data_IF_309428654679
#
_entry.id   IF_309428654679
#
_cell.length_a   1.000
_cell.length_b   1.000
_cell.length_c   1.000
_cell.angle_alpha   90.00
_cell.angle_beta   90.00
_cell.angle_gamma   90.00
#
_symmetry.space_group_name_H-M   'P 1'
#
loop_
_entity.id
_entity.type
_entity.pdbx_description
1 polymer ?
#
# COMPACT_ATOMS: atom_id res chain seq x y z
N UNK A 1 25.19 30.02 -4.98
CA UNK A 1 25.76 29.15 -5.48
C UNK A 1 26.05 28.09 -4.28
N UNK A 2 25.85 27.74 -3.01
CA UNK A 2 26.35 26.59 -2.28
C UNK A 2 25.48 25.37 -1.97
N UNK A 3 24.26 26.34 -2.02
CA UNK A 3 22.89 25.19 -1.40
C UNK A 3 22.60 24.53 -2.60
N UNK A 4 22.89 24.80 -4.17
CA UNK A 4 22.49 24.10 -5.23
C UNK A 4 23.69 22.98 -5.42
N UNK A 5 24.74 23.06 -4.99
CA UNK A 5 26.40 22.00 -4.51
C UNK A 5 25.66 21.20 -4.08
N UNK A 6 25.51 21.74 -2.62
CA UNK A 6 24.94 20.61 -1.86
C UNK A 6 23.92 19.56 -1.93
N UNK A 7 22.88 19.84 -2.58
CA UNK A 7 21.69 19.23 -3.29
C UNK A 7 22.12 17.94 -4.32
N UNK A 8 23.29 18.31 -5.16
CA UNK A 8 23.66 17.36 -5.92
C UNK A 8 24.90 16.56 -5.39
N UNK A 9 25.50 17.11 -4.26
CA UNK A 9 26.83 15.98 -3.88
C UNK A 9 25.71 14.84 -2.60
N UNK A 10 24.50 15.21 -2.41
CA UNK A 10 23.59 14.57 -1.44
C UNK A 10 22.89 13.44 -2.45
N UNK A 11 22.75 14.28 -3.39
CA UNK A 11 22.12 12.84 -4.64
C UNK A 11 23.15 11.93 -4.96
N UNK A 12 24.15 12.01 -4.92
CA UNK A 12 25.75 11.44 -5.77
C UNK A 12 25.74 10.12 -4.83
N UNK A 13 25.38 10.34 -3.16
CA UNK A 13 25.43 9.60 -2.56
C UNK A 13 24.25 8.24 -2.20
N UNK A 14 23.15 8.53 -2.52
CA UNK A 14 22.04 7.76 -2.94
C UNK A 14 22.32 7.07 -4.08
N UNK A 15 22.41 7.56 -5.04
CA UNK A 15 22.76 7.14 -6.45
C UNK A 15 23.78 6.73 -6.82
N UNK A 16 23.75 5.97 -7.83
CA UNK A 16 25.09 5.91 -8.80
C UNK A 16 25.58 6.83 -9.33
N UNK A 17 26.47 7.15 -9.96
CA UNK A 17 27.06 7.61 -10.86
C UNK A 17 25.72 7.77 -12.71
N UNK A 18 25.81 8.67 -12.79
CA UNK A 18 25.05 8.92 -14.26
C UNK A 18 25.99 8.77 -15.19
N UNK A 19 26.44 7.65 -15.84
CA UNK A 19 27.78 7.84 -16.57
C UNK A 19 26.63 7.10 -18.16
N UNK A 20 25.15 7.20 -18.18
CA UNK A 20 24.47 6.53 -19.49
C UNK A 20 23.35 7.89 -19.82
N UNK A 21 23.42 7.41 -20.95
CA UNK A 21 22.54 8.98 -21.30
C UNK A 21 20.87 8.38 -21.55
N UNK A 22 20.80 7.08 -21.20
CA UNK A 22 19.23 6.31 -20.84
C UNK A 22 18.56 7.04 -19.71
N UNK A 23 17.68 7.48 -19.55
CA UNK A 23 16.65 7.94 -18.69
C UNK A 23 16.11 6.98 -17.56
N UNK A 24 16.78 5.59 -18.14
CA UNK A 24 15.81 4.65 -17.57
C UNK A 24 17.13 4.14 -16.17
N UNK A 25 18.57 4.70 -16.69
CA UNK A 25 19.26 4.28 -16.02
C UNK A 25 20.31 5.78 -14.87
N UNK A 26 19.39 6.69 -15.13
CA UNK A 26 19.75 8.01 -14.35
C UNK A 26 19.40 7.93 -12.51
N UNK A 27 19.76 8.54 -12.29
CA UNK A 27 19.63 8.26 -10.65
C UNK A 27 19.05 7.57 -10.13
N UNK A 28 19.77 6.10 -10.54
CA UNK A 28 19.24 4.94 -9.74
C UNK A 28 19.50 4.91 -8.51
N UNK A 29 18.60 4.30 -7.70
CA UNK A 29 19.15 4.71 -5.86
C UNK A 29 20.13 3.49 -5.59
N UNK A 30 21.10 2.97 -4.87
CA UNK A 30 21.85 2.62 -4.64
C UNK A 30 21.38 1.33 -4.20
N UNK A 31 21.65 0.62 -4.26
CA UNK A 31 20.44 -0.86 -4.00
C UNK A 31 21.68 -2.15 -3.28
N UNK A 32 21.28 -2.69 -2.34
CA UNK A 32 22.31 -4.02 -2.28
C UNK A 32 22.34 -5.22 -3.36
N UNK A 33 21.32 -5.16 -4.28
CA UNK A 33 21.24 -5.67 -5.66
C UNK A 33 22.47 -5.51 -6.94
N UNK A 34 23.00 -4.27 -6.56
CA UNK A 34 23.79 -3.83 -7.96
C UNK A 34 22.85 -3.16 -9.13
N UNK A 35 21.75 -3.22 -8.88
CA UNK A 35 21.11 -2.99 -10.25
C UNK A 35 21.01 -1.25 -10.42
N UNK A 36 21.06 -1.25 -11.50
CA UNK A 36 21.61 0.50 -12.33
C UNK A 36 20.27 0.86 -13.21
N UNK A 37 19.13 0.31 -13.18
CA UNK A 37 18.47 0.40 -13.85
C UNK A 37 17.10 0.53 -12.81
N UNK A 38 16.24 1.41 -13.21
CA UNK A 38 14.67 1.66 -12.61
C UNK A 38 13.83 0.67 -12.56
N UNK A 39 13.71 0.73 -14.11
CA UNK A 39 12.66 -0.35 -14.44
C UNK A 39 12.84 -2.23 -13.61
N UNK A 40 14.23 -2.62 -13.74
CA UNK A 40 14.99 -3.95 -13.23
C UNK A 40 15.02 -3.58 -11.29
N UNK A 41 15.18 -2.47 -10.97
CA UNK A 41 15.11 -2.14 -9.45
C UNK A 41 13.83 -2.01 -8.78
N UNK A 42 12.62 -1.31 -9.48
CA UNK A 42 11.25 -1.58 -9.58
C UNK A 42 10.87 -2.60 -9.08
N UNK A 43 11.15 -3.76 -10.02
CA UNK A 43 10.54 -5.25 -9.66
C UNK A 43 10.86 -5.78 -8.64
N UNK A 44 12.59 -5.73 -8.29
CA UNK A 44 13.70 -6.63 -7.24
C UNK A 44 12.86 -5.46 -5.77
N UNK A 45 13.02 -4.69 -5.79
CA UNK A 45 12.36 -3.91 -4.20
C UNK A 45 11.05 -4.37 -4.57
N UNK A 46 9.69 -4.64 -5.44
CA UNK A 46 8.26 -4.78 -5.07
C UNK A 46 8.46 -5.85 -4.67
N UNK A 47 9.41 -6.82 -4.80
CA UNK A 47 9.32 -8.24 -4.46
C UNK A 47 10.06 -8.82 -3.45
N UNK A 48 10.89 -8.16 -3.29
CA UNK A 48 11.60 -8.19 -1.72
C UNK A 48 10.59 -7.62 -0.94
N UNK A 49 9.94 -5.98 -1.13
CA UNK A 49 9.15 -5.28 0.25
C UNK A 49 7.93 -6.22 0.09
N UNK A 50 7.06 -7.12 -0.80
CA UNK A 50 5.98 -7.03 -1.16
C UNK A 50 6.15 -8.37 0.37
N UNK A 51 7.43 -9.58 -0.13
CA UNK A 51 7.70 -10.36 1.23
C UNK A 51 7.40 -10.27 2.58
N UNK A 52 8.48 -8.94 2.96
CA UNK A 52 8.63 -8.38 4.12
C UNK A 52 7.00 -7.93 4.96
N UNK A 53 6.47 -7.27 3.89
CA UNK A 53 4.96 -6.78 4.31
C UNK A 53 4.31 -7.93 4.31
N UNK A 54 4.07 -9.41 3.77
CA UNK A 54 3.85 -10.62 4.34
C UNK A 54 3.71 -10.85 5.62
N UNK A 55 5.25 -11.17 5.83
CA UNK A 55 5.60 -11.57 7.06
C UNK A 55 5.17 -10.34 7.82
N UNK A 56 4.91 -9.40 7.92
CA UNK A 56 4.63 -8.12 8.90
C UNK A 56 2.85 -8.65 9.09
N UNK A 57 2.31 -8.53 8.23
CA UNK A 57 0.57 -8.84 8.38
C UNK A 57 0.82 -10.14 8.76
N UNK A 58 1.86 -11.66 8.64
CA UNK A 58 1.67 -12.49 9.68
C UNK A 58 1.49 -12.69 11.06
N UNK A 59 2.40 -11.28 11.55
CA UNK A 59 2.65 -10.88 12.62
C UNK A 59 4.31 -10.90 13.13
N UNK A 60 4.76 -10.96 11.97
CA UNK A 60 6.60 -11.39 12.52
C UNK A 60 7.22 -10.25 12.38
N UNK A 61 6.73 -9.35 12.10
CA UNK A 61 7.33 -7.73 11.72
C UNK A 61 7.93 -7.34 13.14
N UNK A 62 8.83 -5.90 13.15
CA UNK A 62 9.06 -5.64 14.41
C UNK A 62 8.27 -4.82 15.16
N UNK A 63 8.23 -5.07 16.62
CA UNK A 63 7.36 -4.86 17.75
C UNK A 63 7.59 -3.46 18.12
N UNK A 64 6.69 -2.48 18.49
CA UNK A 64 6.95 -1.17 19.00
C UNK A 64 5.79 -0.88 19.82
N UNK A 65 5.90 0.66 19.60
CA UNK A 65 4.87 1.17 20.57
C UNK A 65 4.02 2.24 19.87
N UNK A 66 4.40 2.45 18.49
CA UNK A 66 3.95 2.73 17.09
C UNK A 66 4.20 4.59 17.43
N UNK A 67 5.15 4.76 17.26
CA UNK A 67 6.02 5.81 18.26
C UNK A 67 7.18 5.91 16.50
N UNK A 68 7.82 7.05 16.50
CA UNK A 68 9.07 7.62 15.85
C UNK A 68 9.74 6.56 15.26
N UNK A 69 10.37 5.08 16.69
CA UNK A 69 10.95 4.62 16.07
C UNK A 69 10.79 2.94 15.75
N UNK A 70 9.39 2.97 16.13
CA UNK A 70 8.50 1.78 15.70
C UNK A 70 8.09 2.16 13.86
N UNK A 71 7.68 3.38 13.52
CA UNK A 71 7.89 3.63 12.23
C UNK A 71 9.74 3.61 11.34
N UNK A 72 10.41 3.97 12.21
CA UNK A 72 11.60 3.46 11.15
C UNK A 72 11.96 1.85 11.25
N UNK A 73 11.65 1.27 12.31
CA UNK A 73 11.63 -0.08 12.49
C UNK A 73 11.47 -0.99 11.69
N UNK A 74 9.67 -0.47 11.08
CA UNK A 74 9.18 -1.10 10.08
C UNK A 74 9.71 -0.73 8.56
N UNK A 75 10.33 0.23 8.77
CA UNK A 75 11.09 1.26 7.16
C UNK A 75 12.04 -0.23 7.20
N UNK A 76 12.66 0.21 8.02
CA UNK A 76 14.15 -1.24 8.32
C UNK A 76 13.74 -2.39 7.89
N UNK A 77 12.55 -3.20 8.32
CA UNK A 77 12.22 -4.59 8.12
C UNK A 77 11.81 -4.46 6.66
N UNK A 78 10.88 -3.74 5.92
CA UNK A 78 10.07 -3.84 4.97
C UNK A 78 11.53 -3.52 3.58
N UNK A 79 12.65 -2.75 3.86
CA UNK A 79 13.87 -2.43 2.73
C UNK A 79 15.16 -2.88 3.01
N UNK A 80 14.80 -3.66 4.31
CA UNK A 80 16.34 -4.64 4.86
C UNK A 80 17.04 -5.30 3.69
N UNK A 81 16.58 -5.95 2.84
CA UNK A 81 17.40 -6.75 1.27
C UNK A 81 17.42 -6.07 0.25
N UNK A 82 16.95 -4.43 0.63
CA UNK A 82 16.96 -3.49 -0.75
C UNK A 82 18.33 -2.62 -0.43
N UNK A 83 18.35 -1.69 0.34
CA UNK A 83 18.67 -0.79 0.52
C UNK A 83 19.52 -0.42 2.11
N UNK A 84 20.86 -0.32 2.07
CA UNK A 84 21.67 0.04 3.28
C UNK A 84 21.05 1.36 4.50
N UNK A 85 20.53 1.90 3.40
CA UNK A 85 19.73 3.40 4.33
C UNK A 85 18.20 2.84 4.99
N UNK A 86 18.00 1.50 5.42
CA UNK A 86 16.77 1.17 5.62
C UNK A 86 16.50 1.55 6.76
N UNK A 87 15.76 1.79 7.23
CA UNK A 87 15.19 2.74 8.99
C UNK A 87 15.63 3.62 9.43
N UNK A 88 16.51 4.66 8.11
CA UNK A 88 17.13 5.78 8.61
C UNK A 88 15.65 6.89 7.73
N UNK A 89 15.87 7.99 8.25
CA UNK A 89 15.18 9.16 7.86
C UNK A 89 15.82 9.84 7.00
N UNK A 90 15.34 10.64 6.15
CA UNK A 90 16.38 11.41 4.92
C UNK A 90 16.75 12.35 5.65
N UNK A 91 16.57 12.76 6.50
CA UNK A 91 17.47 13.88 7.81
C UNK A 91 18.74 13.26 8.19
N UNK A 92 18.67 12.01 8.27
CA UNK A 92 19.81 10.97 8.99
C UNK A 92 21.09 11.10 8.45
N UNK A 93 22.27 11.21 8.66
CA UNK A 93 23.21 10.38 7.77
C UNK A 93 23.91 9.46 7.45
N UNK A 94 23.07 7.80 7.14
CA UNK A 94 23.69 6.74 7.06
C UNK A 94 24.78 6.70 6.25
N UNK A 95 25.47 5.15 6.26
CA UNK A 95 26.62 4.97 5.35
C UNK A 95 25.73 4.13 4.22
N UNK A 96 26.45 4.76 2.84
CA UNK A 96 25.57 3.72 2.01
C UNK A 96 26.52 3.82 0.84
N UNK A 97 27.35 2.69 0.73
CA UNK A 97 28.77 1.99 -0.44
C UNK A 97 29.92 2.59 -0.10
N UNK A 98 30.00 2.55 1.66
CA UNK A 98 30.62 2.87 2.59
C UNK A 98 30.66 4.88 2.71
N UNK A 99 30.14 5.33 2.34
CA UNK A 99 30.21 6.64 2.39
C UNK A 99 28.95 7.44 3.48
N UNK A 100 29.64 8.34 3.97
CA UNK A 100 28.33 8.74 4.54
C UNK A 100 27.08 9.92 3.80
N UNK A 101 26.54 9.57 3.56
CA UNK A 101 24.57 10.57 2.92
C UNK A 101 24.66 11.38 3.72
N UNK A 102 24.67 12.94 3.36
CA UNK A 102 24.04 14.18 3.50
C UNK A 102 22.90 14.36 3.70
N UNK A 103 22.07 15.23 4.94
CA UNK A 103 20.67 15.26 5.10
C UNK A 103 19.77 15.75 3.70
N UNK A 104 18.78 15.32 3.55
CA UNK A 104 18.10 15.42 2.38
C UNK A 104 17.42 17.01 2.54
N UNK A 105 17.58 17.92 2.25
CA UNK A 105 16.62 19.19 2.51
C UNK A 105 15.55 19.67 2.26
N UNK A 106 15.11 19.48 0.82
CA UNK A 106 13.97 19.42 0.70
C UNK A 106 13.82 18.27 -0.33
N UNK A 107 12.44 18.01 -0.30
CA UNK A 107 12.17 16.61 -1.39
C UNK A 107 10.40 16.85 -2.30
N UNK A 108 10.03 16.45 -3.17
CA UNK A 108 9.06 17.18 -3.88
C UNK A 108 8.68 15.63 -4.84
N UNK A 109 7.62 16.00 -5.31
CA UNK A 109 7.46 14.48 -5.81
C UNK A 109 5.52 14.93 -6.95
N UNK A 110 5.69 14.92 -7.84
CA UNK A 110 4.72 15.34 -8.86
C UNK A 110 3.90 16.31 -8.11
N UNK A 111 4.78 17.49 -8.30
CA UNK A 111 4.27 18.62 -7.97
C UNK A 111 4.15 19.20 -6.46
N UNK A 112 3.79 18.30 -5.61
CA UNK A 112 4.04 18.02 -4.25
C UNK A 112 5.38 18.65 -3.49
N UNK A 113 5.14 19.76 -2.63
CA UNK A 113 6.49 19.28 -1.63
C UNK A 113 6.41 18.60 -0.55
N UNK A 114 6.85 18.34 0.17
CA UNK A 114 6.88 17.44 1.36
C UNK A 114 7.66 18.40 2.47
N UNK A 115 7.44 18.43 3.74
CA UNK A 115 7.71 18.91 4.43
C UNK A 115 9.26 18.87 5.10
N UNK A 116 10.57 20.28 5.03
CA UNK A 116 11.63 20.40 4.92
C UNK A 116 12.71 19.26 5.83
N UNK A 117 13.33 18.47 5.87
CA UNK A 117 14.26 17.70 5.93
C UNK A 117 14.69 18.10 7.64
N UNK A 118 14.88 19.36 8.04
CA UNK A 118 15.33 20.00 9.32
C UNK A 118 13.90 19.88 10.17
N UNK A 119 12.59 19.29 10.05
CA UNK A 119 11.47 19.43 10.61
C UNK A 119 11.29 18.32 10.55
N UNK A 120 11.86 17.05 10.28
CA UNK A 120 11.34 15.61 10.13
C UNK A 120 10.84 15.21 11.34
N UNK A 121 11.65 15.34 12.10
CA UNK A 121 11.63 15.19 14.25
C UNK A 121 10.49 15.43 14.41
N UNK A 122 9.87 17.16 14.12
CA UNK A 122 9.21 18.11 14.26
C UNK A 122 7.37 17.20 13.86
N UNK A 123 7.48 17.44 12.79
CA UNK A 123 6.57 16.72 11.67
C UNK A 123 6.24 15.41 12.54
N UNK A 124 6.78 14.10 12.71
CA UNK A 124 6.81 12.97 12.79
C UNK A 124 6.17 13.08 14.50
N UNK A 125 6.69 13.87 15.34
CA UNK A 125 5.79 14.16 16.58
C UNK A 125 4.25 14.64 16.03
N UNK A 126 3.86 15.10 15.85
CA UNK A 126 2.78 16.01 15.57
C UNK A 126 1.84 15.03 14.88
N UNK A 127 2.69 14.23 13.93
CA UNK A 127 1.86 13.03 12.74
C UNK A 127 1.54 12.01 13.76
N UNK A 128 2.11 11.48 14.86
CA UNK A 128 1.48 10.74 15.48
C UNK A 128 0.95 11.28 16.93
N UNK A 129 0.83 11.97 16.93
CA UNK A 129 0.08 12.71 18.20
C UNK A 129 -1.17 11.89 18.18
N UNK A 130 -2.72 11.81 16.67
CA UNK A 130 -3.38 11.38 17.28
C UNK A 130 -3.55 9.84 18.38
N UNK A 131 -2.70 9.35 17.83
CA UNK A 131 -2.37 8.04 18.35
C UNK A 131 -1.43 7.41 19.94
N UNK A 132 -1.14 8.96 20.24
CA UNK A 132 -0.54 8.30 21.85
C UNK A 132 -0.87 7.87 22.79
N UNK A 133 -2.31 7.85 23.00
CA UNK A 133 -3.28 7.46 23.87
C UNK A 133 -3.44 6.07 23.37
N UNK A 134 -3.12 5.18 23.89
CA UNK A 134 -3.44 4.24 24.05
C UNK A 134 -4.81 3.60 24.56
N UNK A 135 -5.39 4.20 25.69
CA UNK A 135 -6.95 3.59 25.83
C UNK A 135 -7.83 4.53 25.32
N UNK A 136 -7.94 5.79 24.35
CA UNK A 136 -8.27 6.31 23.71
C UNK A 136 -8.82 5.52 22.27
N UNK A 137 -7.46 4.42 21.97
CA UNK A 137 -8.04 3.36 20.79
C UNK A 137 -8.12 2.80 21.12
N UNK A 138 -8.16 1.88 22.38
CA UNK A 138 -8.75 0.44 22.71
C UNK A 138 -10.23 0.84 22.84
N UNK A 139 -11.03 1.78 23.05
CA UNK A 139 -12.25 2.34 23.47
C UNK A 139 -12.76 2.82 21.77
N UNK A 140 -11.96 3.18 20.91
CA UNK A 140 -12.74 3.99 19.60
C UNK A 140 -13.26 2.88 18.60
N UNK A 141 -14.56 3.58 18.91
CA UNK A 141 -15.65 3.13 17.39
C UNK A 141 -14.76 2.86 15.96
N UNK A 142 -14.88 2.19 15.40
CA UNK A 142 -14.30 1.86 14.23
C UNK A 142 -14.42 2.97 13.43
N UNK A 143 -15.16 4.13 13.11
CA UNK A 143 -15.69 5.59 12.56
C UNK A 143 -14.40 6.33 13.65
N UNK A 144 -14.08 6.62 14.64
CA UNK A 144 -13.37 7.42 15.40
C UNK A 144 -12.10 6.67 15.23
N UNK A 145 -11.52 5.10 15.04
CA UNK A 145 -10.28 4.68 14.48
C UNK A 145 -10.14 5.06 13.65
N UNK A 146 -10.73 5.06 12.41
CA UNK A 146 -10.76 5.43 10.88
C UNK A 146 -10.18 7.19 11.44
N UNK A 147 -10.86 7.81 11.58
CA UNK A 147 -10.74 9.34 11.42
C UNK A 147 -9.04 9.49 12.23
N UNK A 148 -8.88 9.42 13.11
CA UNK A 148 -7.61 9.11 13.79
C UNK A 148 -6.12 8.27 13.01
N UNK A 149 -6.54 7.09 12.49
CA UNK A 149 -5.50 6.74 11.44
C UNK A 149 -5.35 7.22 9.99
N UNK A 150 -6.62 8.06 9.52
CA UNK A 150 -6.84 9.26 8.41
C UNK A 150 -5.16 9.83 9.21
N UNK A 151 -5.90 10.63 9.99
CA UNK A 151 -5.31 11.99 10.50
C UNK A 151 -3.42 11.69 10.56
N UNK A 152 -2.76 10.32 11.18
CA UNK A 152 -1.56 10.34 11.18
C UNK A 152 -1.31 9.68 9.58
N UNK A 153 -1.93 8.95 8.69
CA UNK A 153 -1.31 8.59 7.40
C UNK A 153 -1.64 10.30 6.79
N UNK A 154 -2.36 10.81 6.98
CA UNK A 154 -2.24 12.31 5.80
C UNK A 154 -1.06 12.80 6.58
N UNK A 155 -0.99 13.07 7.96
CA UNK A 155 0.73 14.26 8.54
C UNK A 155 1.88 13.01 8.11
N UNK A 156 1.85 12.19 8.25
CA UNK A 156 3.38 11.01 7.40
C UNK A 156 3.75 11.16 6.11
N UNK A 157 2.32 10.75 5.36
CA UNK A 157 2.37 11.02 3.80
C UNK A 157 3.06 12.96 3.79
N UNK A 158 2.55 13.86 4.12
CA UNK A 158 2.79 15.43 3.69
C UNK A 158 4.47 15.06 4.70
N UNK A 159 4.80 14.68 6.08
CA UNK A 159 5.92 14.56 6.32
C UNK A 159 7.33 14.10 5.57
N UNK A 160 6.77 12.73 5.04
CA UNK A 160 7.49 12.10 3.94
C UNK A 160 9.11 12.09 4.05
N UNK A 161 9.05 11.08 5.39
CA UNK A 161 10.36 10.81 6.36
C UNK A 161 11.42 10.07 5.41
N UNK A 162 11.31 9.03 4.81
CA UNK A 162 12.15 8.14 4.49
C UNK A 162 12.75 9.33 2.76
N UNK A 163 13.54 8.20 2.08
CA UNK A 163 14.22 8.71 0.87
C UNK A 163 13.00 8.14 -0.03
N UNK A 164 12.67 7.23 0.28
CA UNK A 164 11.66 5.92 -0.67
C UNK A 164 11.19 4.81 0.42
N UNK A 165 10.26 4.53 -0.23
CA UNK A 165 9.62 3.35 0.37
C UNK A 165 8.15 4.30 1.65
N UNK A 166 7.83 5.44 1.56
CA UNK A 166 7.52 6.04 2.33
C UNK A 166 5.53 5.30 2.58
N UNK A 167 4.93 5.39 1.28
CA UNK A 167 3.60 4.61 1.24
C UNK A 167 3.71 3.11 1.58
N UNK A 168 4.04 2.44 1.44
CA UNK A 168 4.56 1.20 1.73
C UNK A 168 4.81 0.84 3.59
N UNK A 169 5.49 1.80 4.04
CA UNK A 169 5.82 1.76 5.33
C UNK A 169 4.94 2.58 5.92
N UNK A 170 3.74 3.45 5.73
CA UNK A 170 2.41 3.82 6.46
C UNK A 170 1.77 3.11 5.97
N UNK A 171 1.38 2.33 5.19
CA UNK A 171 0.23 1.38 5.02
C UNK A 171 0.25 -0.05 6.14
N UNK A 172 1.96 -0.11 6.28
CA UNK A 172 2.49 -1.38 6.94
C UNK A 172 2.14 -0.89 8.32
N UNK A 173 2.24 0.44 8.84
CA UNK A 173 2.54 1.02 10.14
C UNK A 173 0.94 1.32 10.64
N UNK A 174 0.24 1.63 9.85
CA UNK A 174 -1.65 1.72 10.45
C UNK A 174 -2.07 0.80 10.01
N UNK A 175 -1.89 -0.59 9.20
CA UNK A 175 -2.38 -2.04 9.06
C UNK A 175 -1.84 -2.23 10.43
N UNK A 176 -0.61 -2.57 10.94
CA UNK A 176 -0.35 -3.12 12.01
C UNK A 176 -0.96 -1.65 13.63
N UNK A 177 -0.98 -1.07 13.39
CA UNK A 177 -2.04 -0.09 14.32
C UNK A 177 -3.69 -0.80 14.31
N UNK A 178 -3.73 -1.13 13.48
CA UNK A 178 -5.14 -1.12 13.23
C UNK A 178 -5.49 -2.68 13.79
N UNK A 179 -4.44 -4.13 13.03
CA UNK A 179 -4.70 -5.13 14.19
C UNK A 179 -4.47 -5.15 15.24
N UNK A 180 -3.79 -4.45 16.23
CA UNK A 180 -3.43 -4.20 17.80
C UNK A 180 -4.43 -3.79 18.54
N UNK A 181 -5.72 -2.80 17.83
CA UNK A 181 -6.72 -2.47 18.32
C UNK A 181 -7.80 -2.87 17.52
N UNK A 182 -7.84 -4.13 17.12
CA UNK A 182 -8.81 -4.67 16.88
C UNK A 182 -9.78 -4.42 15.71
N UNK A 183 -9.06 -3.46 14.80
CA UNK A 183 -9.19 -3.01 13.39
C UNK A 183 -8.83 -3.65 12.04
N UNK A 184 -9.23 -4.20 11.74
CA UNK A 184 -8.53 -5.18 10.62
C UNK A 184 -9.04 -3.75 9.45
N UNK A 185 -7.60 -3.68 8.92
CA UNK A 185 -7.60 -2.38 7.84
C UNK A 185 -6.72 -3.14 6.39
N UNK A 186 -7.65 -3.18 5.36
CA UNK A 186 -7.83 -3.79 4.40
C UNK A 186 -6.94 -3.13 3.34
N UNK A 187 -5.75 -2.34 3.03
CA UNK A 187 -5.55 -1.57 1.74
C UNK A 187 -5.30 -2.42 0.51
N UNK A 188 -5.64 -3.92 0.35
CA UNK A 188 -5.67 -4.16 -1.21
C UNK A 188 -6.80 -3.93 -1.94
N UNK A 189 -8.04 -3.29 -1.46
CA UNK A 189 -9.46 -2.82 -1.79
C UNK A 189 -9.04 -1.46 -2.23
N UNK A 190 -7.82 -0.51 -2.01
CA UNK A 190 -7.30 0.29 -2.26
C UNK A 190 -6.67 0.69 -3.50
N UNK A 191 -7.19 1.40 -4.44
CA UNK A 191 -6.17 1.55 -5.25
C UNK A 191 -5.20 2.54 -5.31
N UNK A 192 -4.33 2.69 -6.41
CA UNK A 192 -3.46 3.21 -5.99
C UNK A 192 -3.70 4.71 -6.34
N UNK A 193 -4.34 5.46 -7.80
CA UNK A 193 -5.08 6.53 -7.93
C UNK A 193 -5.79 7.45 -6.80
N UNK A 194 -6.50 6.33 -6.13
CA UNK A 194 -7.46 6.62 -4.88
C UNK A 194 -6.84 7.11 -3.77
N UNK A 195 -5.94 6.59 -3.36
CA UNK A 195 -4.66 6.48 -2.35
C UNK A 195 -3.74 8.11 -2.94
N UNK A 196 -3.42 8.03 -4.03
CA UNK A 196 -2.71 9.52 -4.14
C UNK A 196 -3.46 10.80 -4.17
N UNK A 197 -4.68 10.41 -4.61
CA UNK A 197 -5.87 11.75 -4.65
C UNK A 197 -6.04 11.97 -3.46
N UNK A 198 -6.53 11.41 -2.77
CA UNK A 198 -7.03 11.73 -0.89
C UNK A 198 -5.46 12.00 -0.30
N UNK A 199 -4.42 11.44 -0.71
CA UNK A 199 -3.46 12.43 -0.35
C UNK A 199 -2.55 13.62 -1.01
N UNK A 200 -3.59 13.78 -1.98
CA UNK A 200 -3.22 15.41 -2.36
C UNK A 200 -3.92 16.48 -2.26
N UNK A 201 -5.51 15.54 -1.57
CA UNK A 201 -6.55 16.25 -1.43
C UNK A 201 -6.31 16.86 0.50
N UNK A 202 -5.76 15.97 1.26
CA UNK A 202 -5.70 16.29 2.71
C UNK A 202 -4.15 17.30 2.85
N UNK A 203 -3.05 17.24 1.35
CA UNK A 203 -2.40 18.10 1.67
C UNK A 203 -2.63 19.31 1.22
N UNK A 204 -3.28 19.30 0.58
CA UNK A 204 -4.01 20.69 0.22
C UNK A 204 -4.90 21.49 1.07
N UNK A 205 -5.77 20.79 1.67
CA UNK A 205 -6.89 20.95 2.66
C UNK A 205 -6.63 19.93 3.91
N UNK A 206 -6.06 20.60 4.94
CA UNK A 206 -5.96 19.16 5.89
C UNK A 206 -7.54 18.86 6.81
N UNK A 207 -8.22 19.88 6.41
CA UNK A 207 -9.97 19.28 6.86
C UNK A 207 -10.93 18.57 5.86
N UNK A 208 -10.26 18.18 4.95
CA UNK A 208 -10.81 17.26 3.76
C UNK A 208 -11.01 15.46 4.76
N UNK A 209 -12.30 15.37 3.80
CA UNK A 209 -12.25 13.42 4.59
C UNK A 209 -11.87 12.87 4.06
N UNK A 210 -10.84 13.13 2.61
CA UNK A 210 -10.32 11.94 1.26
C UNK A 210 -9.90 11.05 2.66
N UNK A 211 -8.77 10.93 2.90
CA UNK A 211 -8.27 10.26 3.73
C UNK A 211 -8.38 9.33 4.53
N UNK A 212 -9.98 10.14 5.53
CA UNK A 212 -10.97 9.12 6.16
C UNK A 212 -11.75 8.21 5.48
N UNK A 213 -11.95 8.66 4.65
CA UNK A 213 -13.20 7.82 3.07
C UNK A 213 -11.87 6.56 3.35
N UNK A 214 -11.26 6.99 2.80
CA UNK A 214 -10.09 5.59 2.10
C UNK A 214 -9.78 4.56 3.58
N UNK A 215 -9.84 5.05 4.59
CA UNK A 215 -9.56 3.88 6.16
C UNK A 215 -11.00 3.75 6.54
N UNK A 216 -12.19 4.02 5.93
CA UNK A 216 -13.51 4.08 6.11
C UNK A 216 -13.68 2.70 5.22
N UNK A 217 -13.03 2.92 3.96
CA UNK A 217 -13.30 2.05 2.80
C UNK A 217 -12.34 0.81 3.25
N UNK A 218 -11.28 0.70 3.76
CA UNK A 218 -10.08 0.21 3.88
C UNK A 218 -10.61 -1.09 5.54
N UNK A 219 -11.24 -0.10 6.45
CA UNK A 219 -11.69 -1.01 7.57
C UNK A 219 -13.33 -1.43 7.64
N UNK A 220 -14.21 -1.16 7.24
CA UNK A 220 -15.87 -1.75 7.14
C UNK A 220 -15.78 -2.80 6.15
N UNK A 221 -16.10 -3.81 6.64
CA UNK A 221 -16.32 -5.23 5.51
C UNK A 221 -17.19 -5.32 4.48
N UNK A 222 -18.28 -4.12 4.49
CA UNK A 222 -19.46 -4.00 3.54
C UNK A 222 -18.85 -2.78 2.32
N UNK A 223 -17.78 -2.42 2.88
CA UNK A 223 -17.18 -1.55 1.86
C UNK A 223 -15.73 -1.86 1.13
N UNK A 224 -15.49 -3.03 1.86
CA UNK A 224 -14.43 -3.93 1.27
C UNK A 224 -14.79 -4.75 0.23
N UNK A 225 -16.30 -5.33 0.69
CA UNK A 225 -17.16 -5.82 -0.32
C UNK A 225 -17.42 -5.53 -1.51
N UNK A 226 -18.01 -4.49 -1.68
CA UNK A 226 -18.56 -3.81 -2.73
C UNK A 226 -17.24 -3.24 -3.51
N UNK A 227 -16.62 -2.57 -2.71
CA UNK A 227 -15.18 -2.61 -3.64
C UNK A 227 -14.41 -3.69 -4.48
N UNK A 228 -14.45 -5.05 -4.11
CA UNK A 228 -14.32 -6.45 -4.38
C UNK A 228 -15.05 -6.39 -5.86
N UNK A 229 -16.34 -6.28 -5.47
CA UNK A 229 -17.69 -6.20 -6.63
C UNK A 229 -17.18 -4.99 -7.78
N UNK A 230 -16.87 -4.14 -7.52
CA UNK A 230 -16.30 -3.05 -8.50
C UNK A 230 -15.01 -3.52 -9.06
N UNK A 231 -13.85 -3.74 -8.21
CA UNK A 231 -12.71 -4.66 -8.85
C UNK A 231 -13.12 -5.83 -10.28
N UNK A 232 -14.39 -6.54 -9.89
CA UNK A 232 -14.57 -7.50 -10.65
C UNK A 232 -15.12 -7.37 -12.27
N UNK A 233 -16.22 -6.00 -11.75
CA UNK A 233 -16.86 -5.73 -12.42
C UNK A 233 -15.75 -4.87 -13.85
N UNK A 234 -14.62 -4.56 -13.43
CA UNK A 234 -13.95 -3.72 -14.05
C UNK A 234 -12.76 -5.09 -14.66
N UNK A 235 -12.42 -6.31 -13.92
CA UNK A 235 -12.02 -7.30 -14.79
C UNK A 235 -12.75 -7.73 -15.68
N UNK A 236 -14.21 -8.06 -15.45
CA UNK A 236 -14.66 -9.12 -16.82
C UNK A 236 -14.67 -7.94 -17.79
N UNK A 237 -14.75 -6.41 -18.16
CA UNK A 237 -14.22 -5.60 -19.40
C UNK A 237 -13.09 -5.74 -19.55
N UNK A 238 -11.82 -6.60 -18.81
CA UNK A 238 -10.48 -6.25 -19.45
C UNK A 238 -9.82 -5.04 -19.04
N UNK A 239 -10.23 -4.58 -18.19
CA UNK A 239 -9.73 -3.05 -17.09
C UNK A 239 -8.63 -3.97 -16.00
N UNK A 240 -7.98 -2.55 -15.80
CA UNK A 240 -7.53 -2.93 -14.88
C UNK A 240 -7.65 -2.05 -13.75
N UNK A 241 -7.95 -2.94 -12.42
CA UNK A 241 -9.31 -1.94 -11.21
C UNK A 241 -8.29 -0.97 -10.61
N UNK A 242 -7.17 -1.67 -10.57
CA UNK A 242 -5.40 -0.52 -9.82
C UNK A 242 -5.14 0.39 -10.77
N UNK A 243 -5.68 0.87 -11.81
CA UNK A 243 -5.37 2.24 -12.17
C UNK A 243 -6.63 3.14 -12.30
N UNK A 244 -7.75 2.99 -12.35
CA UNK A 244 -8.75 3.78 -11.81
C UNK A 244 -9.17 4.25 -10.34
N UNK A 245 -9.29 5.69 -10.13
CA UNK A 245 -9.82 6.01 -8.94
C UNK A 245 -11.34 4.87 -8.54
N UNK A 246 -11.32 3.98 -7.63
CA UNK A 246 -12.49 3.41 -7.26
C UNK A 246 -12.65 3.58 -5.90
N UNK A 247 -13.97 4.25 -5.39
CA UNK A 247 -14.42 4.26 -4.24
C UNK A 247 -15.78 3.67 -3.25
N UNK A 248 -16.36 3.66 -2.75
CA UNK A 248 -17.67 3.71 -2.11
C UNK A 248 -18.47 5.05 -2.03
N UNK A 249 -19.65 4.46 -2.34
CA UNK A 249 -20.61 6.19 -1.94
C UNK A 249 -20.76 6.44 -0.78
N UNK A 250 -21.04 7.62 -0.60
CA UNK A 250 -21.24 8.58 0.89
C UNK A 250 -22.86 8.39 1.13
N UNK A 251 -23.08 8.40 2.16
CA UNK A 251 -24.75 8.29 2.40
C UNK A 251 -24.84 10.23 2.23
N UNK A 252 -25.73 10.25 1.94
CA UNK A 252 -26.53 11.80 1.29
C UNK A 252 -25.66 12.47 0.04
N UNK A 253 -25.00 11.36 -0.44
CA UNK A 253 -24.16 11.80 -1.87
C UNK A 253 -24.96 11.41 -2.80
N UNK A 254 -25.11 12.26 -4.06
CA UNK A 254 -25.63 12.40 -5.55
C UNK A 254 -25.13 11.69 -6.22
N UNK A 255 -25.04 10.50 -7.04
CA UNK A 255 -24.17 10.18 -7.83
C UNK A 255 -24.96 9.93 -8.93
N UNK A 256 -24.10 11.05 -10.56
CA UNK A 256 -24.73 10.72 -11.44
C UNK A 256 -23.70 9.95 -12.38
N UNK A 257 -23.73 9.03 -13.21
CA UNK A 257 -23.04 8.16 -13.94
C UNK A 257 -23.91 6.85 -14.67
N UNK A 258 -22.85 6.41 -15.80
CA UNK A 258 -23.23 5.04 -16.41
C UNK A 258 -23.33 3.76 -15.41
N UNK A 259 -24.21 3.12 -15.55
CA UNK A 259 -24.02 1.97 -14.68
C UNK A 259 -23.13 0.76 -15.43
N UNK A 260 -22.13 0.36 -14.41
CA UNK A 260 -20.86 -0.28 -15.26
C UNK A 260 -21.66 -2.18 -15.15
N UNK A 261 -22.27 -2.40 -13.48
CA UNK A 261 -22.84 -3.40 -13.65
C UNK A 261 -23.49 -3.25 -12.30
N UNK A 262 -24.09 -4.72 -11.59
CA UNK A 262 -25.07 -4.38 -10.75
C UNK A 262 -25.34 -6.30 -10.90
N UNK A 263 -25.17 -6.56 -8.69
CA UNK A 263 -25.62 -7.62 -8.58
C UNK A 263 -26.80 -7.23 -7.40
N UNK A 264 -27.26 -8.56 -6.92
CA UNK A 264 -27.87 -8.85 -5.60
C UNK A 264 -28.11 -7.31 -4.56
N UNK A 265 -26.55 -7.04 -4.50
CA UNK A 265 -26.23 -5.96 -3.87
C UNK A 265 -25.27 -4.65 -3.37
N UNK A 266 -24.95 -4.57 -4.74
CA UNK A 266 -24.55 -3.92 -5.20
C UNK A 266 -24.23 -3.19 -6.63
N UNK A 267 -24.05 -2.18 -7.26
CA UNK A 267 -24.24 -1.21 -8.15
C UNK A 267 -23.10 -0.45 -8.37
N UNK A 268 -22.14 -0.59 -9.58
CA UNK A 268 -20.72 0.17 -9.98
C UNK A 268 -21.19 1.40 -10.57
N UNK A 269 -20.86 2.65 -11.09
CA UNK A 269 -20.85 3.50 -11.72
C UNK A 269 -19.45 4.01 -12.14
N UNK A 270 -19.81 4.43 -13.59
CA UNK A 270 -18.37 5.42 -14.16
C UNK A 270 -18.88 6.20 -13.89
N UNK A 271 -18.25 7.63 -13.47
CA UNK A 271 -18.56 8.40 -12.99
C UNK A 271 -17.36 9.54 -14.29
N UNK A 272 -17.70 10.93 -13.82
CA UNK A 272 -16.69 11.88 -14.25
C UNK A 272 -15.34 11.64 -12.86
N UNK A 273 -15.79 11.53 -11.98
CA UNK A 273 -15.04 11.63 -10.81
C UNK A 273 -13.89 10.00 -10.80
N UNK A 274 -14.49 9.32 -11.33
CA UNK A 274 -14.21 7.89 -11.19
C UNK A 274 -15.02 7.01 -11.33
N UNK A 275 -14.61 5.70 -10.47
CA UNK A 275 -15.58 4.30 -10.43
C UNK A 275 -16.18 4.70 -8.89
N UNK A 276 -17.53 4.42 -8.61
CA UNK A 276 -18.22 4.48 -7.55
C UNK A 276 -19.14 3.43 -7.21
N UNK A 277 -19.16 2.35 -6.22
CA UNK A 277 -19.85 0.93 -6.17
C UNK A 277 -20.82 1.74 -4.77
N UNK A 278 -22.16 1.69 -5.10
CA UNK A 278 -23.11 2.26 -3.96
C UNK A 278 -23.80 0.72 -4.22
N UNK A 279 -24.66 1.28 -2.98
CA UNK A 279 -25.91 0.24 -2.50
C UNK A 279 -26.92 -0.14 -3.12
N UNK A 280 -26.84 -1.30 -3.89
CA UNK A 280 -28.01 -2.23 -4.29
C UNK A 280 -29.46 -1.33 -4.18
N UNK A 281 -29.74 -1.06 -2.59
CA UNK A 281 -30.92 -0.70 -2.54
C UNK A 281 -31.42 0.63 -2.30
N UNK A 282 -30.42 1.43 -3.09
CA UNK A 282 -30.92 2.89 -3.49
C UNK A 282 -30.86 3.05 -4.92
N UNK A 283 -30.82 1.92 -5.40
CA UNK A 283 -31.93 1.83 -6.97
C UNK A 283 -33.17 2.30 -7.28
N UNK A 284 -33.33 2.80 -8.15
CA UNK A 284 -35.17 3.01 -8.30
C UNK A 284 -35.87 1.20 -8.38
N UNK A 285 -37.19 0.90 -8.37
CA UNK A 285 -37.25 -0.29 -8.23
C UNK A 285 -37.23 -0.99 -9.80
N UNK A 286 -37.40 0.07 -11.17
CA UNK A 286 -36.96 -0.35 -12.33
C UNK A 286 -35.57 -0.87 -12.38
N UNK A 287 -35.00 -1.59 -12.17
CA UNK A 287 -33.40 -1.91 -12.64
C UNK A 287 -32.56 -1.13 -13.92
N UNK A 288 -31.54 -0.52 -13.58
CA UNK A 288 -31.07 0.17 -14.63
C UNK A 288 -30.53 -1.25 -16.07
N UNK A 289 -30.45 -0.89 -17.23
CA UNK A 289 -29.46 -1.90 -17.58
C UNK A 289 -27.74 -0.75 -17.55
N UNK A 290 -26.85 -2.26 -18.08
CA UNK A 290 -25.41 -1.79 -17.99
C UNK A 290 -25.19 -1.04 -18.93
N UNK A 291 -24.56 0.33 -18.99
CA UNK A 291 -24.80 1.34 -20.00
C UNK A 291 -25.85 2.44 -19.55
N UNK A 292 -26.41 2.55 -19.04
CA UNK A 292 -27.93 3.37 -18.62
C UNK A 292 -26.97 4.35 -17.72
N UNK A 293 -27.39 5.92 -17.80
CA UNK A 293 -27.22 6.51 -17.67
C UNK A 293 -27.92 7.09 -16.75
N UNK A 294 -27.78 7.29 -15.36
CA UNK A 294 -28.93 7.70 -14.55
C UNK A 294 -28.32 8.29 -13.49
N UNK A 295 -29.14 8.75 -12.28
CA UNK A 295 -29.00 9.71 -11.33
C UNK A 295 -29.42 8.68 -10.04
N UNK A 296 -28.83 8.82 -8.96
CA UNK A 296 -29.24 8.17 -7.35
C UNK A 296 -28.82 9.25 -6.23
N UNK A 297 -29.45 8.46 -5.83
CA UNK A 297 -28.63 9.58 -3.86
C UNK A 297 -28.66 8.52 -3.13
N UNK A 298 -27.25 8.39 -3.22
CA UNK A 298 -27.16 6.91 -1.68
C UNK A 298 -27.55 7.33 -0.44
N UNK A 299 -28.10 6.38 -0.17
CA UNK A 299 -29.10 6.06 1.31
C UNK A 299 -28.50 5.82 2.63
N UNK A 300 -27.35 3.92 2.19
CA UNK A 300 -27.18 3.47 2.62
C UNK A 300 -25.76 4.04 3.20
N UNK A 301 -24.90 3.64 4.18
CA UNK A 301 -24.16 3.53 4.49
C UNK A 301 -23.17 2.43 4.89
N UNK A 302 -23.53 1.38 4.00
CA UNK A 302 -23.29 0.08 4.06
C UNK A 302 -23.11 -1.02 5.14
N UNK A 303 -24.23 -0.45 5.87
CA UNK A 303 -24.30 -1.48 7.55
C UNK A 303 -25.39 -2.34 7.03
N UNK A 304 -25.98 -2.04 6.45
CA UNK A 304 -27.06 -3.10 5.82
C UNK A 304 -26.92 -4.08 4.64
N UNK A 305 -25.27 -3.96 4.11
CA UNK A 305 -25.49 -5.38 3.03
C UNK A 305 -25.18 -6.22 4.33
N UNK A 306 -26.04 -7.37 3.44
CA UNK A 306 -26.43 -8.44 3.91
C UNK A 306 -25.42 -9.48 3.94
N UNK A 307 -24.74 -10.42 5.08
CA UNK A 307 -23.57 -11.08 4.94
C UNK A 307 -24.35 -11.96 3.94
N UNK A 308 -23.83 -12.58 2.95
CA UNK A 308 -24.10 -13.64 1.78
C UNK A 308 -23.75 -14.58 3.13
N UNK A 309 -24.94 -15.56 3.84
CA UNK A 309 -24.96 -16.47 4.33
C UNK A 309 -23.55 -17.51 3.56
N UNK A 310 -22.49 -18.16 4.52
CA UNK A 310 -21.44 -18.99 4.00
C UNK A 310 -22.24 -20.21 2.97
N UNK A 311 -21.81 -20.34 1.93
CA UNK A 311 -22.68 -21.74 1.30
C UNK A 311 -22.48 -22.45 2.12
N UNK A 312 -23.50 -23.25 2.96
CA UNK A 312 -23.71 -24.21 3.79
C UNK A 312 -22.61 -25.47 3.22
N UNK A 313 -21.59 -26.03 3.21
CA UNK A 313 -20.48 -26.90 3.00
C UNK A 313 -21.49 -28.03 3.13
N UNK A 314 -21.14 -28.52 1.60
CA UNK A 314 -22.44 -30.20 1.39
C UNK A 314 -21.91 -30.82 2.47
N UNK A 315 -22.75 -31.48 3.35
CA UNK A 315 -22.50 -32.22 4.86
C UNK A 315 -21.87 -33.15 4.12
N UNK A 316 -20.54 -33.70 4.34
CA UNK A 316 -19.60 -34.43 4.18
C UNK A 316 -19.73 -35.65 4.61
N UNK A 317 -20.85 -36.77 3.80
CA UNK A 317 -20.74 -38.33 3.99
C UNK A 317 -19.18 -38.58 4.80
N UNK A 318 -18.64 -39.08 6.25
CA UNK A 318 -17.79 -39.06 6.28
C UNK A 318 -16.91 -40.19 5.22
N UNK A 319 -16.38 -39.75 4.14
CA UNK A 319 -15.25 -41.17 3.74
C UNK A 319 -13.94 -40.77 4.59
N UNK A 320 -13.36 -42.30 4.26
CA UNK A 320 -12.24 -42.70 5.21
C UNK A 320 -10.89 -42.45 5.03
N UNK A 321 -10.18 -41.75 5.83
CA UNK A 321 -9.33 -41.13 5.76
C UNK A 321 -8.10 -41.58 4.37
N UNK A 322 -8.05 -40.29 3.42
CA UNK A 322 -7.21 -40.36 1.97
C UNK A 322 -5.98 -40.24 2.52
N UNK A 323 -4.58 -41.08 2.37
CA UNK A 323 -3.79 -40.43 2.00
C UNK A 323 -3.17 -39.28 1.79
N UNK A 324 -2.60 -38.50 1.81
CA UNK A 324 -1.91 -37.08 1.41
C UNK A 324 -1.37 -37.52 0.22
N UNK A 325 -1.73 -37.70 -1.18
CA UNK A 325 -0.97 -37.51 -2.50
C UNK A 325 -0.54 -36.34 -2.90
N UNK A 326 1.01 -36.06 -2.89
CA UNK A 326 1.63 -34.74 -2.78
C UNK A 326 0.71 -34.48 -4.50
N UNK A 327 0.43 -32.77 -4.43
CA UNK A 327 -0.47 -32.17 -5.51
C UNK A 327 1.22 -32.26 -6.23
N UNK A 328 0.99 -32.74 -7.53
CA UNK A 328 1.62 -32.59 -8.84
C UNK A 328 1.28 -30.94 -9.65
N UNK A 329 1.41 -29.99 -8.75
CA UNK A 329 1.70 -28.88 -10.02
C UNK A 329 3.23 -28.57 -10.58
N UNK A 330 2.59 -28.62 -11.93
CA UNK A 330 3.80 -28.89 -13.17
C UNK A 330 4.59 -27.46 -12.52
N UNK A 331 3.98 -25.91 -12.96
CA UNK A 331 4.83 -25.02 -12.01
C UNK A 331 5.57 -24.56 -11.22
N UNK A 332 5.30 -25.25 -9.93
CA UNK A 332 6.12 -25.35 -9.00
C UNK A 332 7.40 -26.37 -8.95
N UNK A 333 7.04 -27.81 -9.82
CA UNK A 333 8.11 -28.51 -10.08
C UNK A 333 9.21 -27.53 -10.92
N UNK A 334 8.77 -27.00 -11.66
CA UNK A 334 9.39 -25.86 -12.51
C UNK A 334 10.42 -24.97 -11.64
N UNK A 335 9.63 -24.16 -10.89
CA UNK A 335 10.40 -23.02 -10.28
C UNK A 335 11.50 -23.99 -9.37
N UNK A 336 11.05 -25.17 -8.77
CA UNK A 336 12.29 -25.78 -7.76
C UNK A 336 13.32 -26.82 -8.55
N UNK A 337 13.16 -26.88 -9.51
CA UNK A 337 14.12 -27.67 -10.70
C UNK A 337 15.28 -26.08 -10.84
N UNK A 338 14.42 -24.95 -10.88
CA UNK A 338 15.21 -24.03 -11.19
C UNK A 338 15.95 -23.31 -10.10
N UNK A 339 15.52 -23.62 -9.23
CA UNK A 339 16.22 -23.30 -7.87
C UNK A 339 17.21 -24.27 -7.53
N UNK A 340 17.12 -25.17 -7.81
CA UNK A 340 18.41 -26.24 -7.71
C UNK A 340 19.18 -26.39 -8.80
N UNK A 341 18.80 -25.54 -9.63
CA UNK A 341 20.15 -25.67 -10.56
C UNK A 341 20.92 -24.61 -10.44
N UNK A 342 20.85 -23.73 -9.84
CA UNK A 342 21.41 -22.64 -9.01
C UNK A 342 22.26 -22.70 -8.20
N UNK A 343 22.09 -23.95 -7.49
CA UNK A 343 23.00 -24.13 -6.06
C UNK A 343 23.98 -25.17 -6.48
N UNK A 344 24.22 -26.02 -7.41
CA UNK A 344 25.47 -26.48 -7.84
C UNK A 344 26.70 -26.08 -7.51
N UNK A 345 27.30 -26.53 -6.81
CA UNK A 345 28.93 -25.86 -6.17
C UNK A 345 30.16 -26.32 -7.49
N UNK A 346 30.80 -25.64 -8.01
CA UNK A 346 32.09 -25.56 -8.69
C UNK A 346 33.11 -26.46 -7.96
N UNK A 347 33.33 -27.28 -8.93
CA UNK A 347 34.09 -28.58 -8.24
C UNK A 347 35.50 -28.00 -8.47
N UNK A 348 36.20 -27.93 -7.47
CA UNK A 348 37.61 -27.77 -7.33
C UNK A 348 37.98 -28.79 -7.67
N UNK A 349 38.59 -28.57 -9.14
CA UNK A 349 39.89 -29.91 -9.51
C UNK A 349 41.15 -29.21 -9.20
N UNK A 350 41.66 -30.11 -7.65
CA UNK A 350 42.86 -30.07 -7.58
C UNK A 350 44.15 -30.40 -8.32
N UNK A 351 44.70 -29.88 -8.29
CA UNK A 351 46.13 -29.79 -8.67
C UNK A 351 46.77 -31.13 -7.72
N UNK A 352 46.89 -32.21 -8.88
CA UNK A 352 48.42 -33.38 -8.59
C UNK A 352 48.93 -33.19 -9.97
N UNK A 353 50.22 -32.86 -9.62
CA UNK A 353 51.60 -33.16 -9.96
C UNK A 353 53.47 -32.73 -9.84
N UNK A 354 53.66 -32.60 -8.91
CA UNK A 354 55.22 -32.61 -9.13
C UNK A 354 55.91 -31.16 -8.60
#
# INVERSE_FOLDING_TARGET
MTLAMADEQSKGAYTYPNTSDDPDRRDVLRNKFGIQSHSELRTEEYRAAAFRMAEIAEGDGPSGNFDKQHLKAIHGYIFQDVYEWAGHTRNETPIVDGQRVEPIGGLSKGGTSFLPGSRIEMGLDEALKPIRDPQALRNAAPEEFADRAAKVLSELNYVHPFREGNGRTQEAFVSELGRRYGHEIDFTVISKPRMIEASIETTNDPSSPAMKHVLEDAINPNRREALRAAFADLKELGEKPFEHNIRTARAGEEISGQVLGHDNRIVTFVTDQGIVAADRADLPERLPNEGEEITITARSDFSRLERAEPAQEPQSQQQPARQLQQDNNPELKAIEAQMAAQRSPERDDGDRGR
#
